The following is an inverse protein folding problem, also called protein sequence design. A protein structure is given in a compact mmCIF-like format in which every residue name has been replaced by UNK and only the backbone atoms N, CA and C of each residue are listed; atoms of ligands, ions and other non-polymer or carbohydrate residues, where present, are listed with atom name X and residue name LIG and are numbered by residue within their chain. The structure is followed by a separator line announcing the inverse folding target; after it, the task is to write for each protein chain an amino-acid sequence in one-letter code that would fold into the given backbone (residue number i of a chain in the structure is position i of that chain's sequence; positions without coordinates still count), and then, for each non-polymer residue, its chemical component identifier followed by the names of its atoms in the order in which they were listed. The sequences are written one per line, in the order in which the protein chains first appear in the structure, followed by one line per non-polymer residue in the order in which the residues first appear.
data_IF_641901004755
#
_entry.id   IF_641901004755
#
_cell.length_a   1.000
_cell.length_b   1.000
_cell.length_c   1.000
_cell.angle_alpha   90.00
_cell.angle_beta   90.00
_cell.angle_gamma   90.00
#
_symmetry.space_group_name_H-M   'P 1'
#
loop_
_entity.id
_entity.type
_entity.pdbx_description
1 polymer ?
#
# COMPACT_ATOMS: atom_id res chain seq x y z
N UNK A 1 -32.22 -7.14 19.23
CA UNK A 1 -31.54 -6.92 17.88
C UNK A 1 -30.79 -5.25 18.26
N UNK A 2 -30.36 -4.85 19.10
CA UNK A 2 -29.44 -3.54 19.77
C UNK A 2 -27.81 -3.96 19.91
N UNK A 3 -27.55 -5.70 20.36
CA UNK A 3 -25.99 -5.71 21.16
C UNK A 3 -25.13 -5.64 19.61
N UNK A 4 -25.97 -6.06 18.62
CA UNK A 4 -24.96 -5.85 17.39
C UNK A 4 -23.82 -4.32 17.45
N UNK A 5 -24.80 -3.65 16.98
CA UNK A 5 -24.51 -2.00 16.99
C UNK A 5 -23.11 -1.93 17.86
N UNK A 6 -23.68 -1.70 19.15
CA UNK A 6 -22.55 -1.81 20.31
C UNK A 6 -21.59 -2.88 19.73
N UNK A 7 -21.57 -3.57 19.98
CA UNK A 7 -20.43 -4.68 19.71
C UNK A 7 -19.35 -4.21 18.62
N UNK A 8 -20.04 -3.85 17.26
CA UNK A 8 -19.32 -3.20 16.18
C UNK A 8 -18.65 -1.77 16.90
N UNK A 9 -19.40 -0.68 17.12
CA UNK A 9 -18.93 0.71 17.68
C UNK A 9 -17.89 0.32 18.39
N UNK A 10 -17.72 -0.93 19.68
CA UNK A 10 -16.74 -1.44 20.60
C UNK A 10 -15.41 -1.51 19.91
N UNK A 11 -15.89 -2.84 19.14
CA UNK A 11 -14.67 -2.95 17.71
C UNK A 11 -13.93 -2.34 17.22
N UNK A 12 -14.60 -1.43 16.61
CA UNK A 12 -13.88 -0.20 16.02
C UNK A 12 -13.63 0.94 16.87
N UNK A 13 -13.86 0.91 17.77
CA UNK A 13 -13.30 2.01 19.09
C UNK A 13 -12.00 1.12 19.50
N UNK A 14 -11.55 -0.02 19.67
CA UNK A 14 -10.49 -0.89 20.54
C UNK A 14 -9.48 -0.87 18.99
N UNK A 15 -9.91 -0.69 17.81
CA UNK A 15 -8.98 -1.08 16.47
C UNK A 15 -8.68 0.52 16.66
N UNK A 16 -9.16 1.76 16.56
CA UNK A 16 -8.78 2.76 16.48
C UNK A 16 -7.48 3.42 17.77
N UNK A 17 -7.95 2.49 18.75
CA UNK A 17 -7.04 2.93 20.24
C UNK A 17 -5.64 2.01 19.58
N UNK A 18 -5.55 0.84 19.37
CA UNK A 18 -4.87 -0.01 18.82
C UNK A 18 -3.71 0.88 17.95
N UNK A 19 -4.65 1.07 16.60
CA UNK A 19 -3.91 2.32 15.55
C UNK A 19 -3.50 3.32 15.77
N UNK A 20 -3.69 4.02 17.11
CA UNK A 20 -3.01 5.26 17.52
C UNK A 20 -2.14 5.20 18.24
N UNK A 21 -1.81 3.72 19.15
CA UNK A 21 -0.55 3.53 19.82
C UNK A 21 0.54 3.24 19.22
N UNK A 22 0.22 2.38 18.08
CA UNK A 22 1.43 1.99 17.08
C UNK A 22 1.67 2.93 16.26
N UNK A 23 0.94 3.61 16.17
CA UNK A 23 1.58 5.44 15.25
C UNK A 23 2.01 6.28 16.38
N UNK A 24 1.73 6.76 17.85
CA UNK A 24 2.99 6.82 18.97
C UNK A 24 3.89 5.97 19.08
N UNK A 25 4.00 4.88 19.30
CA UNK A 25 5.31 4.06 19.78
C UNK A 25 6.09 3.88 18.58
N UNK A 26 5.52 3.94 17.17
CA UNK A 26 6.21 4.35 15.85
C UNK A 26 7.11 5.28 15.89
N UNK A 27 6.13 6.87 15.98
CA UNK A 27 6.72 8.24 16.12
C UNK A 27 7.94 8.13 16.86
N UNK A 28 7.91 7.56 18.11
CA UNK A 28 8.70 7.98 18.98
C UNK A 28 9.99 6.63 18.57
N UNK A 29 10.27 6.01 18.19
CA UNK A 29 11.49 5.04 17.52
C UNK A 29 12.13 5.63 16.27
N UNK A 30 11.04 6.58 15.58
CA UNK A 30 11.84 7.13 14.31
C UNK A 30 12.97 8.32 15.63
N UNK A 31 11.98 9.00 16.07
CA UNK A 31 12.64 10.64 16.77
C UNK A 31 13.70 9.43 17.58
N UNK A 32 13.58 8.50 18.50
CA UNK A 32 14.82 8.09 18.95
C UNK A 32 16.09 7.29 17.84
N UNK A 33 15.99 6.65 17.03
CA UNK A 33 16.72 6.53 16.48
C UNK A 33 17.70 7.67 15.31
N UNK A 34 16.74 8.77 15.43
CA UNK A 34 17.10 9.73 14.90
C UNK A 34 18.65 11.06 15.76
N UNK A 35 18.05 10.96 16.73
CA UNK A 35 18.85 11.34 17.79
C UNK A 35 20.10 10.45 18.40
N UNK A 36 20.25 9.35 17.84
CA UNK A 36 21.26 8.34 18.43
C UNK A 36 21.50 8.50 20.20
N UNK A 37 20.57 8.91 20.70
CA UNK A 37 20.76 8.71 22.10
C UNK A 37 21.10 7.34 23.47
N UNK A 38 22.25 7.56 23.73
CA UNK A 38 23.13 6.61 24.60
C UNK A 38 22.46 5.76 25.31
N UNK A 39 21.31 6.31 25.84
CA UNK A 39 20.73 6.09 27.31
C UNK A 39 18.92 5.90 27.14
N UNK A 40 18.51 4.34 26.99
CA UNK A 40 17.31 4.16 27.08
C UNK A 40 17.00 3.56 25.51
N UNK A 41 16.88 2.76 25.49
CA UNK A 41 16.67 2.13 23.80
C UNK A 41 15.34 2.29 23.80
N UNK A 42 14.58 2.66 22.60
CA UNK A 42 13.23 2.60 22.07
C UNK A 42 13.04 1.33 21.54
N UNK A 43 12.02 0.68 21.74
CA UNK A 43 11.65 -0.55 21.39
C UNK A 43 11.27 -0.51 19.96
N UNK A 44 11.85 -1.21 19.08
CA UNK A 44 10.79 -1.26 17.44
C UNK A 44 9.06 -1.74 17.70
N UNK A 45 8.45 -1.11 17.08
CA UNK A 45 7.01 -1.19 17.62
C UNK A 45 6.64 -2.51 16.22
N UNK A 46 7.86 -3.04 15.56
CA UNK A 46 7.29 -3.92 14.62
C UNK A 46 7.80 -4.86 14.47
N UNK A 47 7.01 -6.40 13.99
CA UNK A 47 8.02 -7.12 13.73
C UNK A 47 9.19 -7.66 12.83
N UNK A 48 9.40 -6.46 12.47
CA UNK A 48 10.85 -5.98 11.01
C UNK A 48 12.29 -5.79 12.08
N UNK A 49 12.99 -6.06 11.27
CA UNK A 49 14.66 -6.02 11.59
C UNK A 49 14.75 -4.44 11.64
N UNK A 50 15.87 -3.77 12.34
CA UNK A 50 15.37 -2.41 12.63
C UNK A 50 16.40 -1.52 11.54
N UNK A 51 17.09 -2.30 10.78
CA UNK A 51 17.29 -2.08 9.09
C UNK A 51 15.81 -1.81 8.23
N UNK A 52 15.29 -3.05 8.76
CA UNK A 52 14.54 -2.89 7.36
C UNK A 52 13.29 -2.20 7.68
N UNK A 53 12.65 -1.70 9.24
CA UNK A 53 11.85 -0.93 9.00
C UNK A 53 12.55 0.76 8.74
N UNK A 54 14.04 0.88 9.30
CA UNK A 54 14.27 2.25 8.46
C UNK A 54 14.74 1.95 7.22
N UNK A 55 14.73 1.35 6.27
CA UNK A 55 14.57 1.40 5.01
C UNK A 55 13.38 1.84 4.57
N UNK A 56 12.29 0.98 5.20
CA UNK A 56 10.72 1.52 5.19
C UNK A 56 10.50 2.90 5.14
N UNK A 57 10.60 3.19 6.25
CA UNK A 57 10.21 4.72 7.23
C UNK A 57 11.00 5.78 5.80
N UNK A 58 12.47 5.32 5.37
CA UNK A 58 12.71 6.09 4.51
C UNK A 58 12.75 6.38 3.00
N UNK A 59 11.97 5.11 2.61
CA UNK A 59 10.93 5.08 1.16
C UNK A 59 9.79 5.59 1.53
N UNK A 60 9.17 5.53 2.55
CA UNK A 60 7.79 6.18 2.98
C UNK A 60 7.77 7.81 2.77
N UNK A 61 8.67 7.75 3.58
CA UNK A 61 8.93 9.23 4.02
C UNK A 61 9.68 10.96 3.18
N UNK A 62 11.16 10.40 2.78
CA UNK A 62 11.91 10.77 1.86
C UNK A 62 11.37 11.19 0.51
N UNK A 63 12.51 12.02 0.01
CA UNK A 63 12.75 12.57 -1.35
C UNK A 63 13.46 11.48 -1.79
N UNK A 64 13.41 10.43 -2.90
CA UNK A 64 14.50 9.36 -2.69
C UNK A 64 14.97 9.87 -4.21
N UNK A 65 16.27 10.19 -4.38
CA UNK A 65 17.08 10.12 -5.69
C UNK A 65 16.42 11.61 -6.30
N UNK A 66 16.41 12.71 -5.44
CA UNK A 66 15.89 14.29 -5.73
C UNK A 66 14.53 13.50 -6.54
N UNK A 67 13.77 12.67 -6.34
CA UNK A 67 12.19 12.65 -6.68
C UNK A 67 11.64 13.08 -5.71
N UNK A 68 10.37 13.22 -5.95
CA UNK A 68 9.00 14.24 -5.35
C UNK A 68 8.44 12.46 -4.32
N UNK A 69 8.24 12.78 -2.92
CA UNK A 69 7.83 11.89 -2.28
C UNK A 69 6.38 11.11 -2.73
N UNK A 70 5.64 9.94 -2.25
CA UNK A 70 4.79 9.59 -2.40
C UNK A 70 3.69 10.54 -2.36
N UNK A 71 3.72 11.03 -2.09
CA UNK A 71 2.02 11.90 -2.09
C UNK A 71 2.23 13.05 -2.80
N UNK A 72 3.41 13.57 -3.07
CA UNK A 72 3.94 14.51 -4.18
C UNK A 72 3.43 13.73 -5.75
N UNK A 73 3.97 12.96 -5.74
CA UNK A 73 3.53 11.93 -7.09
C UNK A 73 2.40 11.59 -7.03
N UNK A 74 1.47 11.43 -6.32
CA UNK A 74 -0.17 10.70 -6.12
C UNK A 74 -0.88 12.51 -6.21
N UNK A 75 -0.12 13.30 -5.86
CA UNK A 75 -1.22 14.46 -6.11
C UNK A 75 -0.51 15.08 -7.54
N UNK A 76 0.69 15.36 -8.32
CA UNK A 76 1.08 15.36 -9.57
C UNK A 76 -0.20 14.56 -10.42
N UNK A 77 -0.17 12.76 -10.16
CA UNK A 77 -0.73 12.01 -11.02
C UNK A 77 -2.14 12.62 -10.94
N UNK A 78 -3.06 13.37 -9.91
CA UNK A 78 -4.27 13.53 -9.83
C UNK A 78 -4.22 14.61 -10.54
N UNK A 79 -3.30 16.02 -10.69
CA UNK A 79 -3.57 17.10 -11.25
C UNK A 79 -3.09 16.28 -13.22
N UNK A 80 -2.39 15.57 -13.16
CA UNK A 80 -2.49 15.24 -14.77
C UNK A 80 -4.28 14.28 -15.32
N UNK A 81 -4.80 13.51 -14.19
CA UNK A 81 -6.19 12.57 -14.08
C UNK A 81 -7.06 13.96 -14.52
N UNK A 82 -7.20 15.13 -14.14
CA UNK A 82 -7.70 16.28 -14.02
C UNK A 82 -7.84 16.75 -15.51
N UNK A 83 -6.47 16.78 -16.64
CA UNK A 83 -6.66 17.31 -17.34
C UNK A 83 -6.95 16.18 -18.55
N UNK A 84 -7.11 14.91 -18.30
CA UNK A 84 -6.80 13.94 -19.18
C UNK A 84 -8.40 14.02 -19.83
N UNK A 85 -8.67 13.76 -21.21
CA UNK A 85 -9.52 13.80 -21.60
C UNK A 85 -10.30 12.67 -22.03
N UNK A 86 -9.39 11.40 -21.92
CA UNK A 86 -9.96 9.85 -21.92
C UNK A 86 -9.66 8.85 -20.92
N UNK A 87 -10.43 8.00 -21.12
CA UNK A 87 -10.30 6.69 -19.83
C UNK A 87 -8.88 5.96 -20.76
N UNK A 88 -8.90 5.73 -21.68
CA UNK A 88 -7.37 5.14 -22.29
C UNK A 88 -6.32 5.88 -21.61
N UNK A 89 -6.46 7.31 -21.86
CA UNK A 89 -5.15 8.50 -21.59
C UNK A 89 -4.72 8.00 -19.98
N UNK A 90 -5.65 7.93 -18.95
CA UNK A 90 -5.59 7.98 -17.90
C UNK A 90 -5.05 6.35 -17.57
N UNK A 91 -5.38 5.12 -18.11
CA UNK A 91 -4.75 4.25 -18.06
C UNK A 91 -3.49 3.96 -18.56
N UNK A 92 -3.08 4.69 -19.35
CA UNK A 92 -1.63 4.51 -19.61
C UNK A 92 -0.99 5.29 -18.43
N UNK A 93 -1.40 6.55 -18.25
CA UNK A 93 -0.58 7.54 -17.13
C UNK A 93 -0.66 6.70 -15.75
N UNK A 94 -1.75 5.92 -15.43
CA UNK A 94 -1.84 5.06 -14.45
C UNK A 94 -0.62 3.84 -14.07
N UNK A 95 -0.82 3.59 -15.31
CA UNK A 95 0.37 2.37 -15.70
C UNK A 95 1.97 2.88 -15.16
N UNK A 96 2.58 3.74 -16.27
CA UNK A 96 3.63 4.61 -15.65
C UNK A 96 3.94 4.80 -14.27
N UNK A 97 3.15 5.69 -13.55
CA UNK A 97 2.41 6.02 -12.30
C UNK A 97 2.97 4.92 -11.36
N UNK A 98 2.23 3.51 -11.72
CA UNK A 98 3.08 3.15 -10.84
C UNK A 98 4.04 2.00 -10.96
N UNK A 99 4.52 2.02 -12.15
CA UNK A 99 6.08 1.46 -12.72
C UNK A 99 7.13 2.69 -12.77
N UNK A 100 7.05 3.11 -12.25
CA UNK A 100 8.13 4.79 -12.34
C UNK A 100 9.55 4.36 -11.23
N UNK A 101 9.21 3.60 -10.23
CA UNK A 101 10.18 2.88 -9.26
C UNK A 101 10.48 1.60 -9.22
N UNK A 102 10.43 0.75 -10.42
CA UNK A 102 10.34 -0.66 -11.08
C UNK A 102 11.28 -0.12 -11.56
N UNK A 103 12.84 -1.45 -11.19
CA UNK A 103 13.81 -1.30 -11.98
C UNK A 103 13.21 -2.01 -13.41
N UNK A 104 13.48 -1.26 -14.71
CA UNK A 104 13.71 -2.09 -16.22
C UNK A 104 14.24 -3.04 -15.87
N UNK A 105 15.02 -3.26 -15.57
CA UNK A 105 15.89 -4.99 -15.70
C UNK A 105 14.85 -6.06 -15.05
N UNK A 106 14.32 -6.11 -13.94
CA UNK A 106 13.81 -6.60 -13.33
C UNK A 106 11.88 -6.98 -13.90
N UNK A 107 11.53 -5.89 -14.67
CA UNK A 107 10.51 -5.30 -15.16
C UNK A 107 10.52 -5.73 -16.74
N UNK A 108 11.24 -6.28 -17.20
CA UNK A 108 11.66 -6.88 -18.40
C UNK A 108 11.04 -8.13 -18.80
N UNK A 109 9.33 -7.98 -18.61
CA UNK A 109 8.24 -8.62 -19.43
C UNK A 109 7.10 -8.68 -19.39
N UNK A 110 7.53 -9.82 -18.33
CA UNK A 110 6.23 -10.71 -18.35
C UNK A 110 5.12 -9.72 -17.02
N UNK A 111 5.53 -9.08 -15.70
CA UNK A 111 4.91 -8.81 -14.71
C UNK A 111 3.97 -7.46 -15.83
N UNK A 112 5.12 -6.24 -15.86
CA UNK A 112 4.52 -5.37 -16.80
C UNK A 112 3.69 -5.29 -17.79
N UNK A 113 3.47 -6.36 -18.59
CA UNK A 113 2.92 -6.55 -19.51
C UNK A 113 1.47 -7.25 -19.11
N UNK A 114 1.40 -8.03 -18.47
CA UNK A 114 0.57 -8.47 -17.67
C UNK A 114 -0.70 -7.47 -16.93
N UNK A 115 0.56 -6.41 -16.35
CA UNK A 115 -0.14 -5.33 -15.70
C UNK A 115 -0.82 -4.24 -16.94
N UNK A 116 0.16 -3.95 -17.88
CA UNK A 116 -0.43 -2.94 -18.87
C UNK A 116 -1.57 -3.46 -19.71
N UNK A 117 -1.62 -5.32 -19.92
CA UNK A 117 -2.80 -5.78 -20.95
C UNK A 117 -4.01 -5.43 -19.79
N UNK A 118 -3.67 -6.07 -18.48
CA UNK A 118 -4.98 -6.11 -17.18
C UNK A 118 -5.45 -4.99 -17.49
N UNK A 119 -5.11 -4.02 -17.11
CA UNK A 119 -5.09 -2.09 -16.93
C UNK A 119 -5.66 -1.94 -18.49
N UNK A 120 -5.30 -1.82 -19.76
CA UNK A 120 -5.88 -1.97 -20.98
C UNK A 120 -7.05 -2.64 -21.15
N UNK A 121 -7.18 -3.42 -21.00
CA UNK A 121 -8.78 -4.46 -20.72
C UNK A 121 -9.69 -4.48 -19.93
N UNK A 122 -9.46 -3.11 -18.86
CA UNK A 122 -10.30 -2.99 -17.69
C UNK A 122 -10.98 -1.77 -18.41
N UNK A 123 -12.85 -2.37 -18.42
CA UNK A 123 -13.50 -1.69 -19.39
C UNK A 123 -13.10 -0.65 -20.24
N UNK A 124 -12.56 -1.51 -21.51
CA UNK A 124 -12.38 -1.29 -22.28
C UNK A 124 -13.64 -0.22 -23.24
N UNK A 125 -14.55 -1.07 -23.33
CA UNK A 125 -15.53 0.04 -24.44
C UNK A 125 -15.79 1.16 -23.55
N UNK A 126 -15.58 1.86 -22.59
CA UNK A 126 -15.24 2.90 -21.94
C UNK A 126 -13.86 4.16 -22.41
N UNK A 127 -13.07 3.81 -23.48
CA UNK A 127 -11.48 4.20 -23.49
C UNK A 127 -11.98 5.41 -24.13
N UNK A 128 -12.80 5.94 -24.68
CA UNK A 128 -12.92 7.21 -25.31
C UNK A 128 -13.67 8.36 -24.42
N UNK A 129 -14.36 7.68 -23.28
CA UNK A 129 -15.01 9.38 -22.25
C UNK A 129 -14.36 9.20 -21.24
N UNK A 130 -14.52 10.88 -20.79
CA UNK A 130 -13.27 11.14 -19.16
C UNK A 130 -13.58 10.69 -18.65
N UNK A 131 -12.78 9.72 -17.84
CA UNK A 131 -12.94 9.27 -16.39
C UNK A 131 -13.57 9.82 -15.41
N UNK A 132 -14.49 9.26 -15.05
CA UNK A 132 -15.00 9.93 -13.74
C UNK A 132 -14.73 9.01 -12.32
N UNK A 133 -15.61 9.19 -11.33
CA UNK A 133 -14.90 8.72 -10.04
C UNK A 133 -15.36 7.44 -10.18
N UNK A 134 -16.58 6.98 -10.48
CA UNK A 134 -17.01 5.14 -10.53
C UNK A 134 -15.90 4.52 -11.15
N UNK A 135 -15.26 5.07 -12.57
CA UNK A 135 -14.25 4.04 -13.63
C UNK A 135 -13.00 4.35 -12.70
N UNK A 136 -12.83 5.35 -11.80
CA UNK A 136 -11.14 5.61 -11.12
C UNK A 136 -11.11 4.80 -10.31
N UNK A 137 -12.40 4.47 -9.28
CA UNK A 137 -12.67 3.44 -7.90
C UNK A 137 -12.54 2.13 -8.06
N UNK A 138 -13.55 2.24 -9.14
CA UNK A 138 -13.32 0.58 -9.77
C UNK A 138 -11.76 0.32 -10.41
N UNK A 139 -11.37 0.93 -11.02
CA UNK A 139 -9.87 0.59 -11.84
C UNK A 139 -8.96 0.63 -10.64
N UNK A 140 -9.00 0.65 -9.38
CA UNK A 140 -8.11 0.91 -8.54
C UNK A 140 -8.51 -0.08 -7.78
N UNK A 141 -10.01 -0.90 -7.75
CA UNK A 141 -10.29 -2.25 -6.90
C UNK A 141 -9.71 -2.86 -7.74
N UNK A 142 -10.01 -3.06 -9.14
CA UNK A 142 -9.59 -3.97 -10.01
C UNK A 142 -7.75 -4.39 -9.97
N UNK A 143 -7.43 -3.61 -10.05
CA UNK A 143 -5.94 -3.20 -9.99
C UNK A 143 -5.35 -3.93 -8.38
N UNK A 144 -6.10 -3.85 -7.25
CA UNK A 144 -5.82 -4.43 -5.97
C UNK A 144 -6.14 -6.01 -6.10
N UNK A 145 -7.04 -6.44 -6.98
CA UNK A 145 -7.78 -7.83 -7.24
C UNK A 145 -6.62 -8.39 -7.74
N UNK A 146 -5.86 -7.78 -9.01
CA UNK A 146 -4.91 -8.24 -9.53
C UNK A 146 -3.74 -8.55 -8.84
N UNK A 147 -3.24 -7.42 -8.21
CA UNK A 147 -1.82 -7.02 -7.59
C UNK A 147 -1.94 -8.37 -6.12
N UNK A 148 -2.83 -8.18 -5.54
CA UNK A 148 -2.86 -8.84 -3.86
C UNK A 148 -3.49 -10.02 -4.31
N UNK A 149 -4.75 -9.71 -4.00
CA UNK A 149 -5.50 -11.41 -4.33
C UNK A 149 -6.97 -10.87 -4.67
N UNK A 150 -7.33 -11.89 -5.51
CA UNK A 150 -8.80 -11.72 -6.47
C UNK A 150 -9.50 -11.90 -5.44
N UNK A 151 -9.98 -12.93 -4.78
CA UNK A 151 -11.29 -13.65 -3.72
C UNK A 151 -11.33 -14.25 -2.96
N UNK A 152 -11.92 -14.62 -2.20
CA UNK A 152 -11.53 -15.98 -0.75
C UNK A 152 -11.68 -17.42 -1.36
N UNK A 153 -12.65 -16.92 -2.54
CA UNK A 153 -12.74 -18.37 -3.20
C UNK A 153 -11.79 -19.30 -3.55
N UNK A 154 -11.17 -17.99 -4.52
CA UNK A 154 -9.64 -18.46 -5.50
C UNK A 154 -8.83 -17.63 -4.79
N UNK A 155 -8.28 -17.71 -3.16
CA UNK A 155 -6.89 -16.77 -3.17
C UNK A 155 -5.49 -17.04 -4.31
N UNK A 156 -5.70 -16.42 -4.86
CA UNK A 156 -4.70 -16.10 -6.65
C UNK A 156 -4.17 -15.07 -5.89
N UNK A 157 -2.95 -15.26 -4.92
CA UNK A 157 -2.06 -14.12 -4.80
C UNK A 157 -0.54 -14.44 -5.52
N UNK A 158 -0.48 -15.86 -6.46
CA UNK A 158 0.91 -15.85 -6.79
C UNK A 158 1.43 -14.16 -7.61
N UNK A 159 0.63 -13.49 -8.30
CA UNK A 159 1.66 -12.11 -8.72
C UNK A 159 1.97 -11.59 -7.53
N UNK A 160 1.36 -11.06 -5.69
CA UNK A 160 1.73 -10.79 -4.96
C UNK A 160 2.99 -11.03 -4.36
N UNK A 161 2.85 -12.41 -4.24
CA UNK A 161 4.11 -13.68 -3.70
C UNK A 161 5.14 -13.23 -4.41
N UNK A 162 4.69 -13.29 -6.15
CA UNK A 162 6.36 -13.23 -6.94
C UNK A 162 6.44 -11.52 -6.68
N UNK A 163 5.57 -10.58 -6.83
CA UNK A 163 6.56 -9.09 -6.39
C UNK A 163 7.21 -9.22 -5.27
N UNK A 164 6.92 -9.69 -4.04
CA UNK A 164 7.52 -9.82 -2.83
C UNK A 164 8.49 -10.39 -2.16
N UNK A 165 8.92 -11.65 -3.51
CA UNK A 165 10.07 -12.13 -3.31
C UNK A 165 11.11 -11.67 -4.22
N UNK A 166 10.56 -11.02 -5.30
CA UNK A 166 11.82 -10.43 -6.02
C UNK A 166 11.86 -8.87 -6.03
N UNK A 167 10.86 -7.58 -5.49
CA UNK A 167 10.93 -6.67 -5.20
C UNK A 167 11.28 -6.73 -3.96
N UNK A 168 10.88 -7.29 -3.28
CA UNK A 168 10.76 -7.11 -1.32
C UNK A 168 9.72 -5.92 -0.84
N UNK A 169 9.14 -6.60 0.26
CA UNK A 169 7.68 -5.92 0.63
C UNK A 169 7.69 -4.28 0.62
N UNK A 170 9.01 -3.34 1.44
CA UNK A 170 8.76 -2.53 0.87
C UNK A 170 8.34 -1.34 -0.80
N UNK A 171 9.12 -1.89 -1.94
CA UNK A 171 8.77 -1.30 -2.91
C UNK A 171 7.35 -1.94 -3.41
N UNK A 172 6.62 -3.12 -3.53
CA UNK A 172 5.92 -3.68 -3.59
C UNK A 172 4.56 -2.69 -2.64
N UNK A 173 4.60 -2.56 -1.52
CA UNK A 173 3.65 -1.91 -1.05
C UNK A 173 3.70 -0.60 -1.29
N UNK A 174 4.40 0.29 -1.43
CA UNK A 174 4.94 1.62 -1.90
C UNK A 174 3.98 1.99 -2.82
N UNK A 175 4.02 0.82 -3.98
CA UNK A 175 3.24 0.80 -5.54
C UNK A 175 1.55 0.60 -4.93
N UNK A 176 1.30 -0.30 -3.77
CA UNK A 176 0.14 0.06 -3.22
C UNK A 176 -0.62 1.21 -2.46
N UNK A 177 0.63 1.26 -1.70
CA UNK A 177 0.04 2.54 -1.44
C UNK A 177 -0.42 3.96 -2.00
N UNK A 178 0.40 3.95 -3.30
CA UNK A 178 0.47 4.99 -4.62
C UNK A 178 -1.19 5.19 -4.84
N UNK A 179 -1.61 3.77 -5.10
CA UNK A 179 -3.19 3.73 -5.18
C UNK A 179 -4.08 4.25 -4.60
N UNK A 180 -3.53 4.04 -3.15
CA UNK A 180 -4.78 4.53 -2.21
C UNK A 180 -4.42 6.07 -1.80
N UNK A 181 -3.09 6.68 -2.00
CA UNK A 181 -2.97 8.10 -2.13
C UNK A 181 -3.53 8.66 -3.50
N UNK A 182 -3.63 8.20 -4.40
CA UNK A 182 -4.53 8.74 -5.34
C UNK A 182 -5.97 8.62 -5.44
N UNK A 183 -6.48 7.19 -4.96
CA UNK A 183 -7.70 7.35 -4.78
C UNK A 183 -7.95 6.92 -3.39
N UNK A 184 -8.33 7.27 -2.36
CA UNK A 184 -8.64 7.29 -1.03
C UNK A 184 -9.83 6.26 -0.81
N UNK A 185 -10.42 6.25 -1.47
CA UNK A 185 -11.75 5.72 -0.99
C UNK A 185 -11.13 3.97 -1.46
N UNK A 186 -10.32 3.63 -1.91
CA UNK A 186 -9.50 1.78 -2.63
C UNK A 186 -8.57 1.57 -0.68
N UNK A 187 -8.49 2.66 0.01
CA UNK A 187 -7.86 2.03 1.40
C UNK A 187 -8.44 1.05 1.96
N UNK A 188 -10.19 1.22 2.43
CA UNK A 188 -10.71 -0.45 3.04
C UNK A 188 -10.83 -1.39 2.24
N UNK A 189 -10.92 -1.16 0.83
CA UNK A 189 -10.68 -2.59 -0.29
C UNK A 189 -9.42 -2.99 0.31
N UNK A 190 -8.29 -2.16 -0.06
CA UNK A 190 -6.44 -2.63 0.30
C UNK A 190 -6.34 -3.68 1.48
N UNK A 191 -7.45 -3.12 2.35
CA UNK A 191 -7.51 -3.46 4.04
C UNK A 191 -8.30 -4.80 4.11
N UNK A 192 -9.10 -5.02 3.52
CA UNK A 192 -10.21 -6.17 3.25
C UNK A 192 -9.17 -7.22 2.32
N UNK A 193 -8.52 -7.30 1.05
CA UNK A 193 -7.95 -8.21 0.65
C UNK A 193 -6.34 -8.56 1.32
N UNK A 194 -5.91 -7.99 2.57
CA UNK A 194 -4.73 -8.51 3.33
C UNK A 194 -5.82 -9.23 4.43
N UNK A 195 -6.98 -8.68 4.65
CA UNK A 195 -7.61 -9.49 5.60
C UNK A 195 -7.83 -10.88 4.89
N UNK A 196 -8.23 -10.95 3.56
CA UNK A 196 -8.42 -12.54 2.80
C UNK A 196 -7.45 -13.32 3.24
N UNK A 197 -5.95 -12.72 2.70
CA UNK A 197 -4.75 -13.24 3.04
C UNK A 197 -4.24 -13.45 4.18
N UNK A 198 -4.62 -12.75 5.46
CA UNK A 198 -4.62 -13.39 6.72
C UNK A 198 -5.22 -14.57 7.18
N UNK A 199 -6.77 -14.53 6.89
CA UNK A 199 -7.10 -15.66 6.90
C UNK A 199 -6.95 -17.20 6.27
N UNK A 200 -6.34 -16.70 4.73
CA UNK A 200 -6.12 -17.80 4.33
C UNK A 200 -5.23 -18.59 4.73
N UNK A 201 -4.11 -17.80 5.29
CA UNK A 201 -2.75 -18.27 6.27
C UNK A 201 -2.93 -18.58 7.81
N UNK A 202 -3.91 -18.01 8.27
CA UNK A 202 -4.64 -18.16 9.65
C UNK A 202 -3.61 -19.31 10.59
N UNK A 203 -4.16 -20.85 9.79
CA UNK A 203 -3.43 -22.00 10.20
C UNK A 203 -1.98 -22.37 10.12
N UNK A 204 -1.39 -21.20 8.90
CA UNK A 204 -0.17 -21.90 8.35
C UNK A 204 1.00 -21.74 9.61
N UNK A 205 2.16 -22.48 10.25
CA UNK A 205 3.06 -22.31 10.53
C UNK A 205 4.01 -21.06 10.06
N UNK A 206 4.65 -20.27 11.16
CA UNK A 206 4.95 -18.71 10.88
C UNK A 206 6.05 -18.71 9.78
N UNK A 207 6.98 -19.61 9.77
CA UNK A 207 8.09 -20.02 9.02
C UNK A 207 7.73 -19.41 7.20
N UNK A 208 6.52 -20.08 7.12
CA UNK A 208 6.33 -20.10 5.77
C UNK A 208 5.79 -18.91 5.13
N UNK A 209 5.23 -18.40 6.36
CA UNK A 209 4.21 -16.94 6.14
C UNK A 209 4.26 -15.79 6.37
N UNK A 210 6.19 -15.57 6.91
CA UNK A 210 6.88 -14.44 7.04
C UNK A 210 7.12 -13.54 5.71
N UNK A 211 6.87 -13.83 4.78
CA UNK A 211 6.56 -13.02 3.75
C UNK A 211 5.08 -12.22 4.08
N UNK A 212 4.14 -12.44 4.19
CA UNK A 212 2.70 -11.75 4.83
C UNK A 212 2.95 -11.15 5.80
N UNK A 213 3.91 -11.59 6.70
CA UNK A 213 3.86 -10.94 8.05
C UNK A 213 4.80 -9.61 7.90
N UNK A 214 5.85 -9.42 6.98
CA UNK A 214 6.54 -8.29 6.58
C UNK A 214 5.69 -7.57 6.03
N UNK A 215 4.81 -7.84 4.94
CA UNK A 215 3.99 -7.23 4.13
C UNK A 215 2.88 -6.11 4.41
N UNK A 216 2.32 -6.89 5.86
CA UNK A 216 1.41 -5.98 6.76
C UNK A 216 2.02 -5.48 7.32
N UNK A 217 3.46 -5.82 8.16
CA UNK A 217 4.69 -4.18 8.87
C UNK A 217 4.55 -3.33 8.13
N UNK A 218 4.92 -3.57 6.87
CA UNK A 218 5.39 -2.57 5.95
C UNK A 218 4.41 -1.77 5.95
N UNK A 219 3.28 -2.31 5.55
CA UNK A 219 1.72 -1.90 5.00
C UNK A 219 0.91 -0.85 6.11
N UNK A 220 1.47 -1.31 7.68
CA UNK A 220 0.80 -0.57 8.65
C UNK A 220 2.45 0.87 8.80
N UNK A 221 3.81 0.52 8.50
CA UNK A 221 4.20 1.63 8.29
C UNK A 221 3.62 2.75 7.48
N UNK A 222 3.74 2.09 6.30
CA UNK A 222 3.71 2.71 4.91
C UNK A 222 2.16 3.62 5.38
N UNK A 223 0.85 3.19 5.70
CA UNK A 223 -0.16 3.78 6.23
C UNK A 223 0.35 4.82 7.77
N UNK A 224 0.69 4.37 8.77
CA UNK A 224 1.25 5.39 9.77
C UNK A 224 1.91 6.51 9.24
N UNK A 225 2.74 6.17 7.93
CA UNK A 225 3.39 7.79 7.84
C UNK A 225 3.01 8.77 7.23
N UNK A 226 2.00 7.62 5.72
CA UNK A 226 1.42 8.68 4.71
C UNK A 226 0.04 8.72 5.05
N UNK A 227 -0.58 8.18 5.78
CA UNK A 227 -2.61 8.19 6.36
C UNK A 227 -2.90 8.72 7.03
N UNK A 228 -1.83 8.40 8.22
CA UNK A 228 -1.63 8.03 9.84
C UNK A 228 -1.60 9.74 10.61
N UNK A 229 -1.64 9.70 11.67
CA UNK A 229 -1.23 11.28 12.63
C UNK A 229 0.03 11.09 12.83
N UNK A 230 0.63 10.56 12.30
CA UNK A 230 2.44 10.79 12.69
C UNK A 230 2.87 12.21 12.53
N UNK A 231 2.99 13.26 12.84
CA UNK A 231 3.33 14.62 12.50
C UNK A 231 4.96 14.72 11.90
N UNK A 232 4.81 15.52 10.84
CA UNK A 232 5.81 15.94 10.06
C UNK A 232 7.29 16.41 10.54
N UNK A 233 7.24 17.02 11.71
CA UNK A 233 8.52 16.93 12.41
C UNK A 233 9.49 15.71 13.27
N UNK A 234 8.64 14.68 12.77
CA UNK A 234 9.50 13.42 12.79
C UNK A 234 10.35 13.00 11.58
N UNK A 235 10.25 13.31 10.72
CA UNK A 235 10.50 13.27 9.51
C UNK A 235 11.66 14.35 8.64
#
# INVERSE_FOLDING_TARGET
YESTDEEQQEIKMMRLKKQQKYEIDLSKYITYQKLRRKSNSVENPTLMRDEELNQAIKYFTTKIYDRQTLRDQAQQFKTYCDLTCSYRNFKDGLYEYLTDTIDPGYSKRQFNRKLYHKLQNTWSDNNTQKPNDSLILGTCQKMLDFLVVESLEQPKHFIFYDLINNLGATIVIGMLLKIVLFCHQAKPYLEQKFSILFNHYQGATTGKVWWLVKSMETLNVAFSTNLGGINRCCF
#
